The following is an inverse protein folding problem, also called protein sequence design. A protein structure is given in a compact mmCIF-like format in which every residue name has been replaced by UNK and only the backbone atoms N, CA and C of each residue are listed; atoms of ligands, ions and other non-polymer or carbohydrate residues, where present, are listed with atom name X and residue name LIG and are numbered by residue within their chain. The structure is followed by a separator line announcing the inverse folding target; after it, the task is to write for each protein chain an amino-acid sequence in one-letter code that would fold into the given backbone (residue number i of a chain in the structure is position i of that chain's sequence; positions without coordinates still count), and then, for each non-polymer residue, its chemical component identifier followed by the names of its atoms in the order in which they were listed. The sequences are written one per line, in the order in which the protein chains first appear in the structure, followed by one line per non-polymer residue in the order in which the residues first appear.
data_IF_237130057633
#
_entry.id   IF_237130057633
#
_cell.length_a   1.000
_cell.length_b   1.000
_cell.length_c   1.000
_cell.angle_alpha   90.00
_cell.angle_beta   90.00
_cell.angle_gamma   90.00
#
_symmetry.space_group_name_H-M   'P 1'
#
loop_
_entity.id
_entity.type
_entity.pdbx_description
1 polymer ?
#
# COMPACT_ATOMS: atom_id res chain seq x y z
N UNK A 1 -25.47 -33.15 -38.30
CA UNK A 1 -25.16 -31.72 -37.46
C UNK A 1 -24.07 -31.90 -36.39
N UNK A 2 -23.33 -30.89 -36.35
CA UNK A 2 -21.94 -31.03 -35.35
C UNK A 2 -23.17 -31.09 -34.03
N UNK A 3 -23.00 -31.97 -33.23
CA UNK A 3 -23.09 -31.91 -31.79
C UNK A 3 -22.44 -30.90 -31.11
N UNK A 4 -22.82 -29.94 -30.69
CA UNK A 4 -21.96 -28.99 -29.93
C UNK A 4 -22.38 -29.24 -28.44
N UNK A 5 -21.39 -29.55 -27.07
CA UNK A 5 -21.61 -29.66 -25.48
C UNK A 5 -21.85 -27.98 -25.25
N UNK A 6 -22.78 -28.33 -24.17
CA UNK A 6 -23.32 -26.77 -23.88
C UNK A 6 -22.60 -26.54 -22.45
N UNK A 7 -22.77 -26.00 -21.61
CA UNK A 7 -22.41 -25.87 -20.12
C UNK A 7 -22.97 -24.36 -19.96
N UNK A 8 -23.03 -24.70 -18.09
CA UNK A 8 -24.38 -23.34 -17.35
C UNK A 8 -23.05 -23.78 -16.17
N UNK A 9 -23.15 -22.61 -15.51
CA UNK A 9 -22.55 -22.56 -14.11
C UNK A 9 -23.76 -21.47 -13.43
N UNK A 10 -23.74 -22.06 -12.72
CA UNK A 10 -25.04 -22.06 -11.77
C UNK A 10 -24.39 -21.49 -10.10
N UNK A 11 -24.98 -20.07 -9.64
CA UNK A 11 -25.11 -19.87 -7.98
C UNK A 11 -25.59 -20.61 -7.41
N UNK A 12 -25.77 -21.14 -6.36
CA UNK A 12 -26.57 -21.79 -5.73
C UNK A 12 -26.66 -21.51 -4.30
N UNK A 13 -27.71 -20.21 -3.70
CA UNK A 13 -27.66 -20.37 -2.48
C UNK A 13 -28.72 -20.98 -1.61
N UNK A 14 -28.31 -21.48 -0.43
CA UNK A 14 -29.39 -21.73 0.70
C UNK A 14 -29.63 -20.85 1.83
N UNK A 15 -30.65 -20.61 2.25
CA UNK A 15 -31.23 -19.83 3.03
C UNK A 15 -30.67 -20.92 4.56
N UNK A 16 -30.74 -20.38 5.27
CA UNK A 16 -30.30 -21.61 6.75
C UNK A 16 -31.82 -21.02 7.36
N UNK A 17 -32.29 -19.92 7.31
CA UNK A 17 -33.68 -19.50 7.49
C UNK A 17 -34.92 -19.96 7.04
N UNK A 18 -35.04 -20.39 6.13
CA UNK A 18 -36.01 -20.50 5.25
C UNK A 18 -35.70 -22.26 4.83
N UNK A 19 -34.77 -22.74 4.66
CA UNK A 19 -34.54 -24.03 3.91
C UNK A 19 -34.70 -24.00 2.82
N UNK A 20 -34.72 -22.66 2.01
CA UNK A 20 -35.16 -22.50 0.54
C UNK A 20 -33.82 -22.47 -0.40
N UNK A 21 -33.70 -23.05 -1.45
CA UNK A 21 -32.51 -23.15 -2.22
C UNK A 21 -33.22 -22.02 -3.49
N UNK A 22 -31.99 -20.85 -3.68
CA UNK A 22 -32.15 -19.82 -4.45
C UNK A 22 -31.38 -20.42 -5.90
N UNK A 23 -31.33 -20.73 -6.93
CA UNK A 23 -30.57 -20.88 -8.42
C UNK A 23 -30.53 -19.35 -8.73
N UNK A 24 -29.41 -19.28 -9.42
CA UNK A 24 -29.13 -18.09 -10.39
C UNK A 24 -28.09 -18.33 -10.71
N UNK A 25 -28.54 -18.75 -12.48
CA UNK A 25 -27.53 -18.78 -14.01
C UNK A 25 -26.31 -17.49 -13.69
N UNK A 26 -25.14 -17.92 -13.90
CA UNK A 26 -23.94 -17.37 -13.54
C UNK A 26 -23.52 -16.89 -15.45
N UNK A 27 -23.32 -18.27 -15.84
CA UNK A 27 -22.82 -17.90 -17.42
C UNK A 27 -23.37 -19.15 -17.97
N UNK A 28 -23.66 -19.39 -19.50
CA UNK A 28 -23.91 -20.39 -20.18
C UNK A 28 -23.34 -20.14 -21.28
N UNK A 29 -22.92 -21.20 -21.80
CA UNK A 29 -21.96 -20.99 -23.03
C UNK A 29 -22.12 -22.57 -23.81
N UNK A 30 -21.48 -22.21 -25.16
CA UNK A 30 -20.91 -23.91 -25.99
C UNK A 30 -19.73 -24.04 -26.01
N UNK A 31 -19.34 -25.51 -25.97
CA UNK A 31 -17.76 -26.16 -26.11
C UNK A 31 -17.31 -25.68 -27.39
N UNK A 32 -16.81 -25.04 -27.58
CA UNK A 32 -15.77 -25.09 -28.52
C UNK A 32 -14.87 -26.21 -29.06
N UNK A 33 -15.08 -26.45 -30.49
CA UNK A 33 -13.82 -27.63 -30.79
C UNK A 33 -12.38 -26.99 -30.56
N UNK A 34 -11.85 -27.48 -29.74
CA UNK A 34 -10.34 -26.91 -29.64
C UNK A 34 -9.42 -27.58 -30.77
N UNK A 35 -9.02 -25.76 -31.47
CA UNK A 35 -8.48 -26.09 -33.16
C UNK A 35 -6.73 -25.37 -32.34
N UNK A 36 -6.76 -24.95 -31.61
CA UNK A 36 -5.71 -23.33 -30.99
C UNK A 36 -5.79 -23.62 -29.46
N UNK A 37 -4.58 -23.15 -29.02
CA UNK A 37 -4.94 -22.44 -27.57
C UNK A 37 -5.46 -21.63 -27.22
N UNK A 38 -6.02 -20.78 -27.99
CA UNK A 38 -6.79 -19.82 -27.54
C UNK A 38 -8.79 -20.38 -27.82
N UNK A 39 -8.71 -22.26 -28.25
CA UNK A 39 -9.78 -22.57 -28.07
C UNK A 39 -9.87 -23.21 -26.71
N UNK A 40 -8.74 -23.56 -25.90
CA UNK A 40 -8.89 -24.13 -24.66
C UNK A 40 -8.99 -23.35 -23.73
N UNK A 41 -10.13 -23.64 -22.76
CA UNK A 41 -10.71 -23.31 -21.25
C UNK A 41 -11.52 -21.50 -21.94
N UNK A 42 -11.54 -21.05 -20.94
CA UNK A 42 -12.12 -19.44 -20.96
C UNK A 42 -11.05 -18.46 -21.36
N UNK A 43 -11.14 -17.46 -22.16
CA UNK A 43 -10.38 -16.40 -21.99
C UNK A 43 -10.55 -15.36 -21.36
N UNK A 44 -9.75 -14.38 -21.00
CA UNK A 44 -9.65 -13.26 -20.22
C UNK A 44 -11.06 -12.69 -19.88
N UNK A 45 -11.43 -12.29 -21.25
CA UNK A 45 -12.73 -11.44 -21.09
C UNK A 45 -13.76 -12.09 -20.46
N UNK A 46 -14.13 -13.50 -20.98
CA UNK A 46 -14.90 -14.43 -20.16
C UNK A 46 -14.96 -14.75 -18.72
N UNK A 47 -13.48 -14.95 -18.19
CA UNK A 47 -13.35 -15.24 -16.80
C UNK A 47 -14.20 -13.96 -16.01
N UNK A 48 -13.43 -12.50 -16.62
CA UNK A 48 -13.68 -11.49 -15.72
C UNK A 48 -15.83 -10.94 -15.91
N UNK A 49 -16.31 -11.32 -16.93
CA UNK A 49 -17.73 -11.50 -16.88
C UNK A 49 -18.60 -12.49 -16.21
N UNK A 50 -17.34 -14.13 -15.66
CA UNK A 50 -18.31 -14.50 -14.78
C UNK A 50 -17.61 -14.25 -13.42
N UNK A 51 -16.73 -13.61 -13.04
CA UNK A 51 -16.24 -13.18 -11.90
C UNK A 51 -17.67 -12.32 -11.72
N UNK A 52 -17.54 -10.93 -12.33
CA UNK A 52 -18.68 -9.81 -12.50
C UNK A 52 -20.18 -10.34 -12.11
N UNK A 53 -20.33 -11.61 -13.14
CA UNK A 53 -22.12 -12.07 -12.54
C UNK A 53 -22.07 -12.58 -11.39
N UNK A 54 -20.87 -13.18 -11.06
CA UNK A 54 -21.00 -14.08 -9.93
C UNK A 54 -21.21 -12.71 -8.44
N UNK A 55 -20.29 -12.07 -8.51
CA UNK A 55 -20.26 -11.01 -7.74
C UNK A 55 -21.71 -10.08 -7.53
N UNK A 56 -22.29 -9.78 -8.89
CA UNK A 56 -23.52 -8.96 -8.91
C UNK A 56 -24.67 -9.83 -8.48
N UNK A 57 -24.61 -11.36 -8.67
CA UNK A 57 -25.80 -12.41 -7.71
C UNK A 57 -25.60 -12.19 -6.16
N UNK A 58 -24.22 -11.95 -5.70
CA UNK A 58 -24.14 -12.07 -4.32
C UNK A 58 -24.75 -10.18 -3.95
N UNK A 59 -23.85 -9.57 -4.27
CA UNK A 59 -24.50 -8.30 -4.16
C UNK A 59 -26.16 -8.18 -3.81
N UNK A 60 -26.77 -8.44 -5.30
CA UNK A 60 -28.46 -8.60 -5.35
C UNK A 60 -28.84 -9.16 -3.40
N UNK A 61 -28.35 -10.06 -3.26
CA UNK A 61 -28.41 -11.12 -2.00
C UNK A 61 -28.35 -10.01 -0.49
N UNK A 62 -27.06 -9.39 -0.89
CA UNK A 62 -27.07 -8.48 0.14
C UNK A 62 -27.26 -7.43 0.52
N UNK A 63 -27.64 -6.25 -0.65
CA UNK A 63 -28.51 -5.11 -1.32
C UNK A 63 -29.93 -5.09 -0.08
N UNK A 64 -30.51 -6.45 0.61
CA UNK A 64 -31.59 -6.12 1.25
C UNK A 64 -31.29 -5.69 3.24
N UNK A 65 -30.34 -5.94 3.37
CA UNK A 65 -29.44 -5.66 4.75
C UNK A 65 -28.66 -4.26 4.31
N UNK A 66 -28.43 -3.73 3.61
CA UNK A 66 -28.14 -2.78 3.64
C UNK A 66 -29.28 -1.45 3.86
N UNK A 67 -30.46 -1.85 3.99
CA UNK A 67 -31.14 -0.86 4.16
C UNK A 67 -31.28 -0.20 6.01
N UNK A 68 -30.83 0.85 6.12
CA UNK A 68 -30.69 1.40 7.64
C UNK A 68 -32.17 1.52 7.87
N UNK A 69 -32.85 1.10 8.99
CA UNK A 69 -34.11 0.78 9.64
C UNK A 69 -33.86 2.23 10.77
N UNK A 70 -34.21 3.34 10.03
CA UNK A 70 -34.61 4.14 11.16
C UNK A 70 -35.82 3.92 11.92
N UNK A 71 -35.89 3.86 13.24
CA UNK A 71 -36.64 3.48 14.20
C UNK A 71 -37.64 5.13 14.00
N UNK A 72 -37.45 5.83 13.97
CA UNK A 72 -38.15 7.56 13.19
C UNK A 72 -37.87 8.21 12.58
N UNK A 73 -37.75 9.41 12.67
CA UNK A 73 -37.13 10.81 11.43
C UNK A 73 -36.28 11.37 12.47
N UNK A 74 -35.39 11.26 11.83
CA UNK A 74 -34.22 12.27 12.63
C UNK A 74 -34.53 13.52 12.59
N UNK A 75 -35.48 14.30 12.07
CA UNK A 75 -36.36 15.49 11.73
C UNK A 75 -37.24 16.05 12.81
N UNK A 76 -37.72 15.06 13.07
CA UNK A 76 -39.10 15.20 13.55
C UNK A 76 -39.95 14.28 14.27
N UNK A 77 -39.21 13.05 14.52
CA UNK A 77 -39.64 11.67 15.16
C UNK A 77 -40.61 10.88 14.59
N UNK A 78 -41.44 11.23 13.84
CA UNK A 78 -42.25 10.55 13.16
C UNK A 78 -42.24 9.19 12.11
N UNK A 79 -42.81 8.73 11.73
CA UNK A 79 -43.09 7.10 11.16
C UNK A 79 -42.20 7.38 9.91
N UNK A 80 -41.47 6.34 9.68
CA UNK A 80 -40.64 6.57 8.15
C UNK A 80 -41.31 5.12 7.58
N UNK A 81 -41.45 5.30 6.18
CA UNK A 81 -42.15 4.89 5.49
C UNK A 81 -41.41 4.01 4.31
N UNK A 82 -41.16 3.05 3.56
CA UNK A 82 -40.47 2.14 2.91
C UNK A 82 -41.16 3.02 1.28
N UNK A 83 -40.15 4.16 0.32
CA UNK A 83 -40.57 4.27 -0.96
C UNK A 83 -39.49 4.15 -2.09
N UNK A 84 -39.27 3.20 -2.55
CA UNK A 84 -38.88 2.71 -3.84
C UNK A 84 -37.19 2.43 -3.30
N UNK A 85 -36.15 2.33 -4.19
CA UNK A 85 -35.01 2.50 -4.05
C UNK A 85 -34.09 3.02 -4.70
N UNK A 86 -32.89 3.25 -4.06
CA UNK A 86 -31.86 4.08 -4.80
C UNK A 86 -30.76 3.54 -5.69
N UNK A 87 -30.42 3.64 -6.50
CA UNK A 87 -29.31 2.78 -6.75
C UNK A 87 -27.64 3.58 -7.37
N UNK A 88 -26.75 3.14 -6.50
CA UNK A 88 -25.48 3.76 -6.38
C UNK A 88 -24.39 2.91 -7.06
N UNK A 89 -23.39 3.47 -7.10
CA UNK A 89 -21.98 2.41 -7.76
C UNK A 89 -21.50 1.65 -6.72
N UNK A 90 -21.07 0.68 -6.75
CA UNK A 90 -19.89 0.28 -5.93
C UNK A 90 -19.09 -0.42 -6.69
N UNK A 91 -17.76 -0.14 -6.23
CA UNK A 91 -16.68 -0.76 -7.21
C UNK A 91 -15.32 -1.55 -6.21
N UNK A 92 -15.63 -3.23 -7.42
CA UNK A 92 -14.92 -4.02 -7.23
C UNK A 92 -13.55 -4.01 -7.79
N UNK A 93 -12.60 -4.82 -7.41
CA UNK A 93 -11.50 -5.16 -8.28
C UNK A 93 -11.22 -5.18 -9.51
N UNK A 94 -12.40 -5.99 -10.48
CA UNK A 94 -12.52 -6.09 -11.73
C UNK A 94 -13.42 -5.34 -12.47
N UNK A 95 -14.35 -4.97 -11.39
CA UNK A 95 -15.65 -4.23 -12.34
C UNK A 95 -16.45 -3.63 -11.51
N UNK A 96 -17.38 -2.69 -11.91
CA UNK A 96 -18.28 -1.56 -11.50
C UNK A 96 -19.69 -2.04 -11.13
N UNK A 97 -20.12 -2.42 -10.14
CA UNK A 97 -21.58 -2.94 -10.11
C UNK A 97 -22.84 -1.53 -9.47
N UNK A 98 -24.32 -2.51 -9.50
CA UNK A 98 -25.14 -1.04 -9.23
C UNK A 98 -25.79 -2.12 -8.12
N UNK A 99 -25.47 -1.10 -6.85
CA UNK A 99 -25.92 -1.34 -5.45
C UNK A 99 -27.36 -0.69 -5.69
N UNK A 100 -28.56 -1.52 -5.21
CA UNK A 100 -30.13 -1.08 -5.01
C UNK A 100 -30.27 -1.03 -3.37
N UNK A 101 -30.30 -0.09 -2.58
CA UNK A 101 -30.47 0.83 -1.51
C UNK A 101 -31.89 0.76 -0.90
N UNK A 102 -32.47 0.88 -0.02
CA UNK A 102 -34.17 1.16 0.28
C UNK A 102 -34.18 2.63 0.68
N UNK A 103 -34.99 3.36 -0.03
CA UNK A 103 -35.17 4.71 0.28
C UNK A 103 -36.18 4.72 1.16
N UNK A 104 -36.25 5.72 2.55
CA UNK A 104 -37.45 6.28 3.54
C UNK A 104 -38.01 7.80 2.91
N UNK A 105 -39.31 7.47 3.34
CA UNK A 105 -39.42 9.10 3.65
C UNK A 105 -40.63 9.37 4.92
N UNK A 106 -40.22 10.11 5.80
CA UNK A 106 -41.16 10.27 6.84
C UNK A 106 -42.50 10.99 6.26
N UNK A 107 -43.33 10.22 7.14
CA UNK A 107 -45.27 10.39 6.79
C UNK A 107 -45.36 11.90 6.99
N UNK A 108 -44.89 12.51 8.31
CA UNK A 108 -45.48 13.78 8.60
C UNK A 108 -44.28 14.77 7.78
N UNK A 109 -43.59 15.20 8.37
CA UNK A 109 -42.79 15.85 7.61
C UNK A 109 -42.13 16.08 6.25
N UNK A 110 -41.96 15.02 5.40
CA UNK A 110 -41.61 14.68 4.01
C UNK A 110 -40.23 14.61 3.57
N UNK A 111 -39.65 14.50 5.22
CA UNK A 111 -38.22 13.90 4.98
C UNK A 111 -37.53 12.75 4.49
N UNK A 112 -36.62 13.02 3.54
CA UNK A 112 -36.06 11.71 2.71
C UNK A 112 -35.05 11.10 3.15
N UNK A 113 -34.96 9.75 3.60
CA UNK A 113 -33.14 8.89 3.80
C UNK A 113 -32.95 8.15 2.20
N UNK A 114 -32.31 8.94 2.02
CA UNK A 114 -31.38 8.14 0.33
C UNK A 114 -30.00 7.53 0.33
N UNK A 115 -29.88 6.66 1.04
CA UNK A 115 -28.68 6.07 1.53
C UNK A 115 -28.27 5.37 0.09
N UNK A 116 -26.90 5.81 0.16
CA UNK A 116 -25.88 5.23 -0.89
C UNK A 116 -24.66 4.37 -0.50
N UNK A 117 -24.09 3.78 -1.18
CA UNK A 117 -22.98 2.87 -0.73
C UNK A 117 -21.80 3.63 0.04
N UNK A 118 -21.44 4.83 -0.78
CA UNK A 118 -20.36 5.87 -0.07
C UNK A 118 -20.97 6.43 1.34
N UNK A 119 -22.41 6.67 1.60
CA UNK A 119 -23.02 7.56 2.62
C UNK A 119 -23.10 6.60 3.48
N UNK A 120 -23.09 4.94 3.46
CA UNK A 120 -23.65 3.86 4.22
C UNK A 120 -21.94 3.56 5.07
N UNK A 121 -21.04 3.12 4.30
CA UNK A 121 -19.48 3.09 4.49
C UNK A 121 -18.52 4.09 3.98
N UNK A 122 -18.61 5.17 4.02
CA UNK A 122 -17.53 6.04 3.57
C UNK A 122 -17.07 6.01 2.15
N UNK A 123 -17.11 5.16 1.33
CA UNK A 123 -16.28 5.40 0.55
C UNK A 123 -17.64 3.99 -0.77
N UNK A 124 -17.13 4.32 -2.03
CA UNK A 124 -18.05 3.16 -3.03
C UNK A 124 -17.08 1.89 -3.48
N UNK A 125 -15.54 1.86 -2.91
CA UNK A 125 -14.77 1.34 -3.61
C UNK A 125 -14.33 0.30 -2.23
N UNK A 126 -14.23 -1.22 -2.94
CA UNK A 126 -13.87 -2.01 -2.03
C UNK A 126 -12.42 -1.58 -1.54
N UNK A 127 -12.00 -2.45 -0.40
CA UNK A 127 -10.76 -2.08 0.09
C UNK A 127 -9.51 -2.62 -0.50
N UNK A 128 -10.13 -3.84 -1.11
CA UNK A 128 -8.98 -4.61 -1.67
C UNK A 128 -8.64 -3.81 -3.26
N UNK A 129 -9.60 -3.01 -3.75
CA UNK A 129 -9.42 -2.32 -5.00
C UNK A 129 -8.54 -1.01 -4.66
N UNK A 130 -8.89 -0.38 -3.51
CA UNK A 130 -8.06 0.53 -2.66
C UNK A 130 -6.69 0.54 -2.69
N UNK A 131 -6.44 -0.96 -2.23
CA UNK A 131 -4.93 -1.08 -1.87
C UNK A 131 -4.37 -1.59 -3.16
N UNK A 132 -5.22 -2.13 -4.43
CA UNK A 132 -4.44 -2.73 -5.39
C UNK A 132 -4.20 -0.88 -6.15
N UNK A 133 -5.09 0.19 -6.21
CA UNK A 133 -4.79 1.12 -6.54
C UNK A 133 -3.21 1.69 -5.76
N UNK A 134 -3.39 1.66 -4.00
CA UNK A 134 -2.04 2.44 -3.92
C UNK A 134 -0.62 1.71 -4.07
N UNK A 135 -0.91 -0.11 -4.24
CA UNK A 135 0.17 -0.58 -4.32
C UNK A 135 0.69 -0.18 -5.78
N UNK A 136 0.02 -0.24 -6.61
CA UNK A 136 0.19 0.02 -8.26
C UNK A 136 0.93 1.14 -8.27
N UNK A 137 0.03 2.32 -7.79
CA UNK A 137 0.28 3.86 -8.01
C UNK A 137 1.64 4.13 -6.76
N UNK A 138 2.15 3.40 -6.22
CA UNK A 138 3.61 3.93 -5.51
C UNK A 138 4.38 3.08 -5.97
N UNK A 139 4.52 2.01 -7.05
CA UNK A 139 5.58 1.35 -7.67
C UNK A 139 6.00 2.09 -9.13
N UNK A 140 4.11 2.39 -9.74
CA UNK A 140 4.49 3.09 -11.33
C UNK A 140 3.89 4.54 -11.02
N UNK A 141 4.25 4.88 -12.10
CA UNK A 141 3.77 6.54 -12.30
C UNK A 141 2.13 6.35 -12.38
N UNK A 142 1.41 7.40 -12.20
CA UNK A 142 -0.40 7.62 -12.00
C UNK A 142 -0.42 7.19 -13.26
N UNK A 143 0.15 7.41 -14.54
CA UNK A 143 -0.65 7.07 -15.68
C UNK A 143 -0.18 5.30 -16.21
N UNK A 144 0.91 4.89 -16.15
CA UNK A 144 1.14 3.74 -15.65
C UNK A 144 0.57 2.66 -15.03
N UNK A 145 -0.27 3.12 -13.65
CA UNK A 145 -0.87 2.55 -13.04
C UNK A 145 -2.07 2.52 -13.16
N UNK A 146 -2.93 3.76 -13.86
CA UNK A 146 -3.94 3.30 -14.82
C UNK A 146 -4.10 2.42 -15.77
N UNK A 147 -3.19 2.16 -16.90
CA UNK A 147 -3.02 1.36 -17.70
C UNK A 147 -3.00 0.24 -17.25
N UNK A 148 -2.34 -0.37 -16.17
CA UNK A 148 -2.14 -1.51 -15.52
C UNK A 148 -3.27 -2.23 -14.87
N UNK A 149 -4.01 -1.22 -14.29
CA UNK A 149 -5.55 -1.67 -13.44
C UNK A 149 -6.24 -1.56 -14.74
N UNK A 150 -6.14 -1.34 -15.79
CA UNK A 150 -7.58 -1.22 -16.90
C UNK A 150 -7.27 -2.73 -17.49
N UNK A 151 -5.97 -2.74 -17.37
CA UNK A 151 -5.59 -4.39 -17.81
C UNK A 151 -6.22 -5.23 -17.22
N UNK A 152 -6.91 -5.29 -16.15
CA UNK A 152 -7.67 -6.09 -15.04
C UNK A 152 -9.32 -6.16 -15.42
N UNK A 153 -9.81 -5.52 -16.07
CA UNK A 153 -11.34 -5.40 -16.43
C UNK A 153 -11.21 -5.03 -17.64
N UNK A 154 -12.69 -5.59 -18.50
CA UNK A 154 -13.09 -5.47 -19.60
C UNK A 154 -13.22 -4.32 -20.59
N UNK A 155 -13.29 -2.95 -19.89
CA UNK A 155 -13.41 -1.55 -20.15
C UNK A 155 -12.80 -1.00 -19.42
N UNK A 156 -12.17 0.87 -20.05
CA UNK A 156 -11.13 1.93 -19.20
C UNK A 156 -12.32 2.03 -18.16
N UNK A 157 -12.11 2.10 -16.70
CA UNK A 157 -13.09 2.20 -15.28
C UNK A 157 -12.86 3.91 -15.06
N UNK A 158 -13.35 4.75 -15.00
CA UNK A 158 -13.44 6.18 -14.14
C UNK A 158 -12.90 6.28 -12.83
N UNK A 159 -13.04 5.14 -11.67
CA UNK A 159 -12.32 4.45 -11.05
C UNK A 159 -10.57 4.25 -10.31
N UNK A 160 -10.24 3.97 -11.77
CA UNK A 160 -8.68 3.97 -12.34
C UNK A 160 -8.23 4.94 -12.72
N UNK A 161 -8.98 5.87 -12.92
CA UNK A 161 -8.02 7.06 -13.47
C UNK A 161 -7.32 7.56 -12.89
N UNK A 162 -5.87 8.12 -13.33
CA UNK A 162 -4.69 8.50 -12.58
C UNK A 162 -4.65 9.71 -12.15
N UNK A 163 -5.53 10.19 -12.04
CA UNK A 163 -5.92 11.38 -10.91
C UNK A 163 -6.84 10.88 -9.44
N UNK A 164 -7.21 9.53 -9.66
CA UNK A 164 -8.40 9.29 -8.82
C UNK A 164 -7.73 8.49 -7.66
N UNK A 165 -7.13 7.66 -9.04
CA UNK A 165 -5.21 6.97 -8.19
C UNK A 165 -4.87 7.80 -6.84
N UNK A 166 -3.97 8.87 -7.51
CA UNK A 166 -3.62 9.44 -6.92
C UNK A 166 -4.29 10.34 -5.52
N UNK A 167 -5.86 10.40 -5.58
CA UNK A 167 -6.37 11.46 -4.83
C UNK A 167 -6.55 9.88 -3.35
N UNK A 168 -6.82 8.50 -4.32
CA UNK A 168 -6.82 7.37 -3.47
C UNK A 168 -5.22 7.67 -2.77
N UNK A 169 -4.72 7.66 -3.13
CA UNK A 169 -3.08 7.13 -2.64
C UNK A 169 -3.00 8.44 -1.40
N UNK A 170 -2.91 9.35 -2.15
CA UNK A 170 -3.02 10.88 -1.21
C UNK A 170 -4.13 10.77 0.24
N UNK A 171 -5.24 10.41 0.59
CA UNK A 171 -6.08 10.02 1.45
C UNK A 171 -5.68 8.36 2.35
N UNK A 172 -5.12 8.08 1.78
CA UNK A 172 -4.74 6.85 2.19
C UNK A 172 -3.92 7.01 3.42
N UNK A 173 -2.46 7.55 2.37
CA UNK A 173 -1.28 8.40 3.16
C UNK A 173 -1.56 9.13 4.76
N UNK A 174 -2.67 10.20 4.27
CA UNK A 174 -3.19 10.84 5.32
C UNK A 174 -4.00 10.09 6.14
N UNK A 175 -4.48 8.74 6.38
CA UNK A 175 -5.34 8.89 7.12
C UNK A 175 -3.74 7.67 7.83
N UNK A 176 -2.75 6.71 7.38
CA UNK A 176 -1.65 6.40 7.77
C UNK A 176 -0.89 7.41 8.34
N UNK A 177 -0.78 8.92 8.41
CA UNK A 177 0.45 9.43 8.85
C UNK A 177 -0.77 9.78 10.47
N UNK A 178 -1.71 10.13 10.04
CA UNK A 178 -2.54 10.14 11.38
C UNK A 178 -2.69 9.28 12.36
N UNK A 179 -2.61 8.19 12.21
CA UNK A 179 -2.94 6.40 12.68
C UNK A 179 -1.83 5.86 13.16
N UNK A 180 -0.46 6.34 12.63
CA UNK A 180 0.79 4.98 12.96
C UNK A 180 0.89 5.87 13.87
N UNK A 181 1.09 6.72 14.91
CA UNK A 181 1.15 6.25 16.38
C UNK A 181 0.24 5.33 17.17
N UNK A 182 -0.92 5.47 16.92
CA UNK A 182 -1.97 4.87 17.78
C UNK A 182 -2.08 3.40 16.82
N UNK A 183 -1.83 2.87 16.55
CA UNK A 183 -1.53 1.54 15.46
C UNK A 183 -0.49 0.77 15.72
N UNK A 184 0.13 1.56 16.18
CA UNK A 184 2.04 0.72 16.21
C UNK A 184 1.56 0.48 17.32
N UNK A 185 1.58 -1.34 17.20
CA UNK A 185 1.89 -2.55 18.13
C UNK A 185 3.22 -2.81 18.34
N UNK A 186 3.79 -2.47 19.67
CA UNK A 186 5.09 -3.20 19.87
C UNK A 186 5.34 -4.91 19.79
N UNK A 187 6.02 -5.26 19.12
CA UNK A 187 5.98 -6.48 19.40
C UNK A 187 6.45 -6.94 20.51
N UNK A 188 6.20 -8.46 21.28
CA UNK A 188 5.99 -9.11 22.44
C UNK A 188 7.31 -9.15 22.78
N UNK A 189 8.41 -9.63 21.90
CA UNK A 189 9.87 -9.75 22.39
C UNK A 189 10.80 -8.31 22.28
N UNK A 190 10.98 -7.67 22.85
CA UNK A 190 11.65 -6.68 22.77
C UNK A 190 13.27 -7.03 22.25
N UNK A 191 14.12 -6.45 21.09
CA UNK A 191 15.21 -6.27 20.66
C UNK A 191 16.57 -6.04 21.35
N UNK A 192 17.47 -7.13 21.68
CA UNK A 192 18.59 -6.93 21.72
C UNK A 192 19.36 -5.63 21.23
N UNK A 193 19.16 -5.92 19.93
CA UNK A 193 20.29 -5.36 19.01
C UNK A 193 19.20 -4.82 17.62
N UNK A 194 19.31 -3.38 17.34
CA UNK A 194 18.80 -3.15 15.80
C UNK A 194 19.72 -2.46 14.94
N UNK A 195 19.50 -2.45 14.15
CA UNK A 195 20.59 -1.76 12.86
C UNK A 195 19.35 -1.08 12.36
N UNK A 196 20.15 -0.25 12.20
CA UNK A 196 20.07 1.37 11.72
C UNK A 196 20.79 2.13 9.93
N UNK A 197 19.95 2.05 9.32
CA UNK A 197 20.40 2.51 8.10
C UNK A 197 19.52 3.31 7.43
N UNK A 198 20.23 4.68 7.13
CA UNK A 198 19.98 5.82 6.92
C UNK A 198 20.54 6.67 5.68
N UNK A 199 19.75 6.97 4.50
CA UNK A 199 20.36 7.69 3.22
C UNK A 199 18.99 8.75 2.92
N UNK A 200 19.98 9.80 2.18
CA UNK A 200 18.91 10.90 1.27
C UNK A 200 19.38 11.17 0.35
N UNK A 201 18.89 11.23 -0.42
CA UNK A 201 19.06 11.66 -1.75
C UNK A 201 18.23 13.05 -2.34
N UNK A 202 18.70 13.67 -3.31
CA UNK A 202 17.84 15.04 -3.95
C UNK A 202 17.72 14.80 -5.44
N UNK A 203 16.05 15.07 -5.65
CA UNK A 203 15.37 14.67 -6.17
C UNK A 203 14.99 16.18 -7.14
N UNK A 204 14.96 15.66 -8.35
CA UNK A 204 14.91 17.08 -9.26
C UNK A 204 13.27 17.21 -9.02
N UNK A 205 12.89 18.42 -8.97
CA UNK A 205 11.24 18.59 -8.70
C UNK A 205 10.79 18.68 -10.50
N UNK A 206 9.71 18.51 -10.45
CA UNK A 206 8.96 18.55 -11.78
C UNK A 206 8.90 19.82 -12.25
N UNK A 207 8.77 20.58 -11.76
CA UNK A 207 8.92 22.26 -12.25
C UNK A 207 9.99 22.67 -12.47
N UNK A 208 10.68 23.23 -13.47
CA UNK A 208 12.34 23.61 -14.03
C UNK A 208 12.55 24.78 -13.14
N UNK A 209 11.68 25.60 -12.53
CA UNK A 209 12.13 26.87 -11.64
C UNK A 209 11.58 26.43 -10.46
N UNK A 210 11.49 25.36 -9.70
CA UNK A 210 11.46 24.66 -8.60
C UNK A 210 12.96 24.23 -8.60
N UNK A 211 13.44 24.00 -6.88
CA UNK A 211 14.77 23.70 -6.88
C UNK A 211 14.58 22.30 -6.32
N UNK A 212 15.58 21.13 -6.65
CA UNK A 212 15.94 19.70 -5.90
C UNK A 212 15.32 19.44 -4.15
N UNK A 213 14.57 18.96 -4.02
CA UNK A 213 13.80 18.31 -2.56
C UNK A 213 14.76 17.34 -2.55
N UNK A 214 14.94 17.39 -0.91
CA UNK A 214 15.44 16.00 -0.35
C UNK A 214 14.59 15.17 -0.18
N UNK A 215 14.64 13.71 -0.46
CA UNK A 215 14.16 12.64 -0.23
C UNK A 215 14.82 11.68 0.97
N UNK A 216 14.46 11.33 2.15
CA UNK A 216 15.32 10.71 3.46
C UNK A 216 14.50 9.02 3.62
N UNK A 217 15.07 8.12 3.32
CA UNK A 217 14.71 7.17 3.79
C UNK A 217 15.56 6.35 4.87
N UNK A 218 14.69 5.75 5.46
CA UNK A 218 15.20 4.75 6.93
C UNK A 218 15.09 3.24 6.61
N UNK A 219 15.72 2.41 7.09
CA UNK A 219 15.64 1.23 7.48
C UNK A 219 15.90 0.58 8.57
N UNK A 220 15.09 -0.27 9.60
CA UNK A 220 15.40 -0.63 10.70
C UNK A 220 15.09 -2.35 10.75
N UNK A 221 15.99 -3.16 11.25
CA UNK A 221 15.67 -4.54 11.41
C UNK A 221 16.86 -5.29 12.55
N UNK A 222 16.41 -6.29 12.71
CA UNK A 222 16.91 -6.67 14.14
C UNK A 222 18.01 -7.79 13.21
N UNK A 223 19.20 -7.58 13.70
CA UNK A 223 20.49 -8.48 13.17
C UNK A 223 19.93 -10.07 12.79
N UNK A 224 19.53 -10.95 13.30
CA UNK A 224 19.06 -12.53 13.41
C UNK A 224 18.22 -12.09 12.29
N UNK A 225 17.29 -11.23 11.71
CA UNK A 225 16.43 -10.96 10.82
C UNK A 225 17.75 -11.30 9.19
N UNK A 226 18.56 -11.21 9.15
CA UNK A 226 19.70 -11.21 7.89
C UNK A 226 19.81 -12.87 7.69
N UNK A 227 19.24 -13.26 6.61
CA UNK A 227 19.98 -14.38 5.84
C UNK A 227 20.93 -14.64 4.99
N UNK A 228 21.81 -15.42 4.93
CA UNK A 228 22.90 -15.99 3.66
C UNK A 228 22.42 -16.20 2.40
N UNK A 229 22.01 -15.82 1.55
CA UNK A 229 22.10 -16.45 0.63
C UNK A 229 22.95 -17.26 -0.10
N UNK A 230 22.52 -18.02 -0.99
CA UNK A 230 23.69 -18.97 -2.21
C UNK A 230 24.48 -18.20 -2.24
N UNK A 231 24.46 -17.07 -2.82
CA UNK A 231 25.65 -15.96 -3.46
C UNK A 231 26.03 -15.40 -2.30
N UNK A 232 25.93 -16.09 -1.07
CA UNK A 232 26.46 -15.38 0.18
C UNK A 232 26.21 -13.72 0.32
N UNK A 233 25.58 -13.12 0.04
CA UNK A 233 24.80 -11.87 0.06
C UNK A 233 23.79 -12.15 1.51
N UNK A 234 23.79 -10.85 2.14
CA UNK A 234 22.63 -10.60 3.42
C UNK A 234 21.08 -10.65 2.59
N UNK A 235 20.34 -11.29 2.82
CA UNK A 235 18.45 -10.50 2.51
C UNK A 235 17.71 -10.39 4.06
N UNK A 236 17.52 -9.39 4.37
CA UNK A 236 16.70 -9.36 5.82
C UNK A 236 15.46 -9.59 5.15
N UNK A 237 14.94 -10.53 5.81
CA UNK A 237 13.93 -11.09 5.83
C UNK A 237 12.78 -10.70 6.47
N UNK A 238 12.91 -9.75 7.69
CA UNK A 238 11.85 -8.51 8.52
C UNK A 238 12.44 -7.32 8.62
N UNK A 239 11.99 -6.39 8.58
CA UNK A 239 12.54 -5.10 8.54
C UNK A 239 11.15 -3.96 8.57
N UNK A 240 11.42 -2.71 8.92
CA UNK A 240 10.32 -1.44 8.83
C UNK A 240 11.08 -0.12 8.10
N UNK A 241 10.74 0.57 7.43
CA UNK A 241 11.28 1.72 7.16
C UNK A 241 10.50 2.32 7.26
N UNK A 242 11.03 4.08 7.00
CA UNK A 242 10.80 4.93 7.30
C UNK A 242 11.47 6.16 6.08
N UNK A 243 10.46 6.73 5.72
CA UNK A 243 10.69 7.73 3.81
C UNK A 243 9.97 9.22 4.74
N UNK A 244 10.74 9.57 4.45
CA UNK A 244 10.14 11.26 4.06
C UNK A 244 10.75 12.05 3.19
N UNK A 245 9.84 13.04 2.34
CA UNK A 245 10.77 14.23 1.11
C UNK A 245 10.14 15.67 1.50
N UNK A 246 9.71 15.66 3.48
CA UNK A 246 8.73 17.01 3.93
C UNK A 246 9.95 18.13 4.05
N UNK A 247 9.55 19.25 4.00
CA UNK A 247 10.94 20.43 4.66
C UNK A 247 10.53 20.69 5.60
N UNK A 248 10.49 19.60 6.59
CA UNK A 248 10.04 20.10 7.96
C UNK A 248 11.37 20.17 9.40
N UNK A 249 12.38 20.21 8.93
CA UNK A 249 13.59 19.88 9.92
C UNK A 249 13.53 18.40 10.28
N UNK A 250 13.20 17.73 8.97
CA UNK A 250 12.91 16.38 9.21
C UNK A 250 12.50 15.69 10.62
N UNK A 251 11.69 16.77 11.22
CA UNK A 251 10.33 16.17 12.23
C UNK A 251 9.67 14.94 11.86
N UNK A 252 9.32 14.65 10.60
CA UNK A 252 8.39 13.59 10.13
C UNK A 252 9.59 12.34 10.16
N UNK A 253 10.26 12.40 9.93
CA UNK A 253 11.36 11.33 9.36
C UNK A 253 11.77 10.45 10.78
N UNK A 254 11.82 11.72 11.80
CA UNK A 254 12.65 11.15 12.78
C UNK A 254 11.18 10.57 13.98
N UNK A 255 9.99 11.16 13.85
CA UNK A 255 8.90 10.17 14.03
C UNK A 255 8.76 8.99 13.57
N UNK A 256 8.69 8.85 12.21
CA UNK A 256 8.58 8.04 11.51
C UNK A 256 9.33 6.89 11.68
N UNK A 257 10.71 7.29 12.29
CA UNK A 257 12.04 6.12 12.30
C UNK A 257 11.54 5.33 13.51
N UNK A 258 11.48 6.26 14.49
CA UNK A 258 11.28 5.86 16.12
C UNK A 258 9.60 5.33 16.08
N UNK A 259 8.74 5.12 15.27
CA UNK A 259 7.61 4.46 15.07
C UNK A 259 8.35 3.45 14.57
N UNK A 260 9.06 2.83 13.86
CA UNK A 260 9.69 1.96 12.97
C UNK A 260 10.57 1.12 13.84
N UNK A 261 11.41 1.85 14.95
CA UNK A 261 12.10 0.75 15.43
C UNK A 261 10.89 0.65 16.71
N UNK A 262 10.05 1.19 17.29
CA UNK A 262 9.00 0.60 17.93
C UNK A 262 8.72 -0.66 17.33
N UNK A 263 8.24 -1.02 16.40
CA UNK A 263 7.79 -2.08 15.65
C UNK A 263 8.76 -3.27 15.54
N UNK A 264 10.07 -2.87 15.56
CA UNK A 264 11.08 -4.25 15.27
C UNK A 264 11.55 -4.26 17.41
N UNK A 265 10.71 -3.47 18.13
CA UNK A 265 10.92 -4.27 19.80
C UNK A 265 11.97 -3.09 20.44
N UNK A 266 12.64 -1.08 19.46
CA UNK A 266 12.85 -1.00 20.64
C UNK A 266 12.70 -0.98 22.16
N UNK A 267 13.76 -0.40 22.84
CA UNK A 267 13.14 -0.66 24.08
C UNK A 267 14.66 0.06 24.90
N UNK A 268 14.68 0.59 26.14
CA UNK A 268 15.91 1.34 27.30
C UNK A 268 16.83 0.35 27.16
N UNK A 269 16.70 -1.11 27.04
CA UNK A 269 17.45 -1.55 27.01
C UNK A 269 18.50 -2.49 25.65
N UNK A 270 17.85 -2.07 24.58
CA UNK A 270 18.11 -2.22 23.03
C UNK A 270 19.53 -1.63 22.61
N UNK A 271 20.39 -2.02 22.05
CA UNK A 271 21.68 -1.35 21.45
C UNK A 271 21.09 -1.21 20.39
N UNK A 272 21.64 -0.14 19.53
CA UNK A 272 21.33 0.09 18.10
C UNK A 272 22.43 0.72 17.62
N UNK A 273 22.63 -0.13 16.61
CA UNK A 273 23.98 0.32 14.94
C UNK A 273 23.72 1.01 13.75
N UNK A 274 24.11 2.12 14.11
CA UNK A 274 23.40 3.07 12.86
C UNK A 274 24.69 3.34 11.51
N UNK A 275 24.20 2.85 10.17
CA UNK A 275 25.04 3.56 9.28
C UNK A 275 24.14 4.50 8.89
N UNK A 276 25.33 5.31 8.26
CA UNK A 276 25.03 6.62 7.58
C UNK A 276 25.71 6.94 6.72
N UNK A 277 25.72 7.57 5.85
CA UNK A 277 26.21 8.27 4.67
C UNK A 277 26.94 9.29 4.60
N UNK A 278 27.21 10.27 5.87
CA UNK A 278 28.06 10.65 6.78
C UNK A 278 27.65 12.59 6.76
N UNK A 279 26.12 12.39 6.20
CA UNK A 279 25.50 14.27 6.09
C UNK A 279 25.02 14.03 7.47
N UNK A 280 25.02 15.67 7.83
CA UNK A 280 24.62 15.96 9.10
C UNK A 280 23.04 15.33 9.68
N UNK A 281 22.47 15.41 8.56
CA UNK A 281 20.88 15.17 8.35
C UNK A 281 20.54 13.92 8.50
N UNK A 282 21.45 12.62 7.85
CA UNK A 282 21.24 11.75 8.43
C UNK A 282 21.64 11.00 9.47
N UNK A 283 22.83 11.66 10.27
CA UNK A 283 23.14 11.86 11.61
C UNK A 283 22.04 12.12 12.45
N UNK A 284 21.29 13.40 12.43
CA UNK A 284 20.52 14.02 13.16
C UNK A 284 19.30 13.45 13.56
N UNK A 285 18.82 12.40 12.18
CA UNK A 285 17.41 11.26 12.29
C UNK A 285 18.16 10.32 13.22
N UNK A 286 19.27 9.72 12.64
CA UNK A 286 19.89 8.75 13.25
C UNK A 286 19.87 8.65 15.18
N UNK A 287 20.86 9.95 15.80
CA UNK A 287 20.94 10.27 16.62
C UNK A 287 19.59 10.82 17.88
N UNK A 288 18.26 11.12 17.23
CA UNK A 288 17.42 10.88 17.78
C UNK A 288 16.89 9.99 18.37
N UNK A 289 17.50 8.57 17.96
CA UNK A 289 17.09 6.98 18.89
C UNK A 289 17.80 7.25 20.51
N UNK A 290 19.19 7.97 20.54
CA UNK A 290 20.03 7.87 21.47
C UNK A 290 19.06 7.73 22.39
N UNK A 291 17.90 8.35 22.96
CA UNK A 291 17.21 8.74 24.39
C UNK A 291 16.33 7.23 24.50
N UNK A 292 16.56 6.68 23.42
CA UNK A 292 15.53 4.91 23.69
C UNK A 292 16.50 4.19 23.24
N UNK A 293 17.30 3.72 24.04
CA UNK A 293 18.19 2.52 23.65
C UNK A 293 19.81 2.54 24.76
N UNK A 294 19.88 1.35 25.19
CA UNK A 294 20.61 1.20 25.97
C UNK A 294 22.39 1.92 25.65
N UNK A 295 22.57 1.49 24.47
CA UNK A 295 23.80 2.11 23.56
C UNK A 295 23.43 2.40 22.34
N UNK A 296 24.51 3.57 21.91
CA UNK A 296 24.15 3.22 20.25
C UNK A 296 25.37 3.75 19.20
N UNK A 297 25.80 3.53 18.47
CA UNK A 297 26.99 2.88 17.87
C UNK A 297 27.07 3.48 16.72
N UNK A 298 27.85 4.61 15.93
CA UNK A 298 27.31 5.23 14.47
C UNK A 298 28.37 5.01 13.75
N UNK A 299 28.50 4.28 12.46
CA UNK A 299 29.10 3.80 11.92
C UNK A 299 29.36 4.39 10.18
N UNK A 300 29.67 5.03 10.10
CA UNK A 300 30.50 5.82 8.40
C UNK A 300 30.00 4.91 6.92
N UNK A 301 29.18 5.09 6.48
CA UNK A 301 29.23 3.74 5.05
C UNK A 301 30.08 3.99 4.46
N UNK A 302 31.11 2.87 4.48
CA UNK A 302 32.51 2.90 3.87
C UNK A 302 32.14 3.39 2.52
N UNK A 303 31.11 2.79 1.90
CA UNK A 303 30.22 3.03 0.26
C UNK A 303 30.63 4.36 -0.03
N UNK A 304 30.13 5.01 0.78
CA UNK A 304 30.26 6.62 0.51
C UNK A 304 31.56 7.13 0.59
N UNK A 305 32.20 6.58 1.79
CA UNK A 305 33.98 6.95 1.72
C UNK A 305 34.23 6.91 0.89
N UNK A 306 34.56 5.10 0.28
CA UNK A 306 34.92 4.73 -1.24
C UNK A 306 34.66 5.71 -2.28
N UNK A 307 33.17 6.46 -2.40
CA UNK A 307 32.72 6.96 -3.45
C UNK A 307 33.74 7.75 -3.64
N UNK A 308 33.96 8.88 -2.63
CA UNK A 308 34.45 10.28 -2.51
C UNK A 308 35.92 10.17 -3.09
N UNK A 309 36.72 8.63 -2.67
CA UNK A 309 38.16 8.51 -2.94
C UNK A 309 38.50 8.41 -4.83
N UNK A 310 37.21 8.12 -5.05
CA UNK A 310 37.07 7.35 -6.48
C UNK A 310 36.71 8.99 -7.07
N UNK A 311 36.45 9.55 -6.72
CA UNK A 311 35.64 11.42 -7.44
C UNK A 311 36.79 12.01 -7.15
N UNK A 312 38.14 11.90 -6.91
CA UNK A 312 39.28 12.35 -6.41
C UNK A 312 39.77 12.85 -7.82
N UNK A 313 39.99 13.80 -8.49
CA UNK A 313 41.28 14.02 -9.66
C UNK A 313 42.47 14.05 -9.35
N UNK A 314 43.12 13.25 -9.54
CA UNK A 314 44.83 13.52 -8.86
C UNK A 314 45.56 13.30 -10.08
N UNK A 315 47.01 13.78 -10.31
CA UNK A 315 47.73 13.47 -11.13
C UNK A 315 48.36 11.50 -10.48
N UNK A 316 48.92 11.15 -11.86
CA UNK A 316 48.93 9.37 -11.46
C UNK A 316 49.98 9.57 -10.48
N UNK A 317 51.44 10.28 -10.34
CA UNK A 317 51.88 9.98 -9.30
C UNK A 317 51.32 10.19 -7.44
N UNK A 318 50.22 10.70 -7.60
CA UNK A 318 49.35 11.03 -5.84
C UNK A 318 48.37 9.81 -6.02
N UNK A 319 48.23 9.16 -7.00
CA UNK A 319 47.07 7.71 -6.90
C UNK A 319 47.29 7.31 -5.60
N UNK A 320 48.53 6.46 -6.01
CA UNK A 320 49.31 5.40 -4.85
C UNK A 320 49.03 5.87 -3.28
N UNK A 321 49.42 7.05 -3.52
CA UNK A 321 49.23 7.81 -1.95
C UNK A 321 48.10 7.81 -1.49
N UNK A 322 46.93 8.37 -2.35
CA UNK A 322 45.03 8.03 -1.94
C UNK A 322 45.00 7.12 -2.02
N UNK A 323 45.48 5.64 -2.91
CA UNK A 323 45.01 4.41 -2.41
C UNK A 323 45.23 3.97 -1.16
N UNK A 324 46.78 4.29 -0.66
CA UNK A 324 47.14 4.09 0.56
C UNK A 324 46.57 4.81 1.78
N UNK A 325 46.34 5.59 1.88
CA UNK A 325 45.25 6.21 3.11
C UNK A 325 43.92 5.60 2.90
N UNK A 326 43.26 5.73 2.01
CA UNK A 326 42.00 4.74 1.47
C UNK A 326 42.22 3.56 2.36
N UNK A 327 43.55 2.62 1.92
CA UNK A 327 43.36 0.96 2.82
C UNK A 327 43.67 1.37 4.21
N UNK A 328 44.27 2.45 4.52
CA UNK A 328 44.92 2.88 6.41
C UNK A 328 43.69 2.90 6.56
N UNK A 329 42.54 3.76 6.42
CA UNK A 329 41.27 4.15 6.61
C UNK A 329 40.31 2.78 6.84
N UNK A 330 40.55 2.01 5.95
CA UNK A 330 39.47 0.66 5.68
C UNK A 330 40.19 -0.09 6.80
N UNK A 331 40.91 -0.33 7.72
CA UNK A 331 41.53 -0.71 8.47
C UNK A 331 41.59 -0.41 9.79
N UNK A 332 40.97 1.20 9.80
CA UNK A 332 40.85 2.04 11.13
C UNK A 332 42.44 2.43 11.51
N UNK A 333 43.40 2.20 10.66
CA UNK A 333 44.46 3.10 11.16
C UNK A 333 44.74 4.59 10.56
N UNK A 334 43.82 5.54 11.26
CA UNK A 334 43.03 6.86 10.80
C UNK A 334 45.52 7.70 11.01
N UNK A 335 45.57 7.38 11.96
CA UNK A 335 46.90 8.14 12.27
C UNK A 335 48.03 8.21 11.39
N UNK A 336 48.07 6.52 10.40
CA UNK A 336 49.07 6.75 9.02
C UNK A 336 47.98 7.19 7.74
N UNK A 337 47.27 7.12 8.04
CA UNK A 337 46.13 8.09 6.41
C UNK A 337 46.33 9.39 6.69
N UNK A 338 46.66 10.14 7.81
CA UNK A 338 47.10 11.64 7.94
C UNK A 338 48.72 11.72 7.80
#
# INVERSE_FOLDING_TARGET
GVIMDTYAIQLEIKSSITSSIKKITIDKGKINTVKSLLDLGLRHEEQIKILKNIQDGIIALQSPQLATKLDGCPKCGGVMAKKGFNTSDFHSVFTDHKVKTQRQICKECGWRNIPSVKALFGASSHPDLIKLQCETGAEHTYRDAQVILNKQSLVKRKINNHEQIHHVIERVGEYIDQTIEQNTIAPETKAEELMVQIDGGHLKDRDPDARSFEAMAGVIYRPENIIKTKNKRGKIISKHCAASALSDSQAYMIKSLLVAAKKQGLSSGTNITALCDGADNCWNIANSLKNYCASFLGILDWFHVAMKFQNISLPKTQKNRLERVKWCLWHGDVDKAI
#
